data_IF_891526502944
#
_entry.id   IF_891526502944
#
_cell.length_a   1.000
_cell.length_b   1.000
_cell.length_c   1.000
_cell.angle_alpha   90.00
_cell.angle_beta   90.00
_cell.angle_gamma   90.00
#
_symmetry.space_group_name_H-M   'P 1'
#
loop_
_entity.id
_entity.type
_entity.pdbx_description
1 polymer ?
#
# COMPACT_ATOMS: atom_id res chain seq x y z
N UNK A 1 -6.89 0.43 12.22
CA UNK A 1 -7.55 1.82 11.14
C UNK A 1 -7.84 2.58 11.89
N UNK A 2 -7.04 3.10 13.13
CA UNK A 2 -8.34 4.15 13.70
C UNK A 2 -8.43 5.53 13.42
N UNK A 3 -7.25 5.50 12.65
CA UNK A 3 -6.74 7.34 11.91
C UNK A 3 -7.39 7.36 10.71
N UNK A 4 -7.80 6.28 9.67
CA UNK A 4 -8.66 6.85 8.77
C UNK A 4 -9.78 6.84 9.00
N UNK A 5 -10.72 5.65 10.04
CA UNK A 5 -11.82 6.03 10.15
C UNK A 5 -12.14 7.45 10.82
N UNK A 6 -11.37 7.98 11.38
CA UNK A 6 -11.25 9.58 12.10
C UNK A 6 -11.40 10.42 10.95
N UNK A 7 -10.20 10.47 9.79
CA UNK A 7 -10.55 11.17 8.95
C UNK A 7 -11.54 11.57 8.17
N UNK A 8 -11.89 9.81 7.90
CA UNK A 8 -13.69 10.05 7.15
C UNK A 8 -14.71 10.59 7.97
N UNK A 9 -14.55 10.46 9.11
CA UNK A 9 -15.43 11.67 9.83
C UNK A 9 -15.96 12.89 10.00
N UNK A 10 -14.00 13.14 9.84
CA UNK A 10 -13.93 14.68 10.00
C UNK A 10 -14.62 15.12 8.01
N UNK A 11 -14.23 14.44 7.41
CA UNK A 11 -14.30 15.23 6.27
C UNK A 11 -16.21 14.57 5.70
N UNK A 12 -16.65 13.79 6.31
CA UNK A 12 -18.63 13.46 6.49
C UNK A 12 -18.80 14.45 7.13
N UNK A 13 -18.45 15.34 8.59
CA UNK A 13 -18.66 16.56 8.87
C UNK A 13 -18.34 17.69 8.16
N UNK A 14 -18.23 18.07 7.45
CA UNK A 14 -17.87 18.98 6.25
C UNK A 14 -16.32 20.01 7.51
N UNK A 15 -15.70 19.35 7.61
CA UNK A 15 -14.44 20.19 8.54
C UNK A 15 -13.20 19.85 7.90
N UNK A 16 -13.20 19.97 6.94
CA UNK A 16 -11.66 19.78 5.89
C UNK A 16 -12.50 19.85 4.35
N UNK A 17 -11.52 20.53 3.57
CA UNK A 17 -11.62 20.85 2.27
C UNK A 17 -10.66 20.64 1.36
N UNK A 18 -9.68 19.53 1.57
CA UNK A 18 -8.38 19.66 0.96
C UNK A 18 -7.83 18.23 2.38
N UNK A 19 -7.53 16.98 1.98
CA UNK A 19 -6.76 16.06 2.27
C UNK A 19 -5.67 16.00 1.51
N UNK A 20 -4.30 16.41 2.13
CA UNK A 20 -2.79 16.38 1.94
C UNK A 20 -2.49 14.79 2.13
N UNK A 21 -1.55 14.54 1.11
CA UNK A 21 -1.00 13.23 1.53
C UNK A 21 0.34 13.53 0.78
N UNK A 22 1.38 12.88 1.28
CA UNK A 22 2.82 12.99 0.78
C UNK A 22 2.57 11.52 -0.61
N UNK A 23 1.86 10.78 -0.83
CA UNK A 23 1.80 9.64 -1.96
C UNK A 23 0.53 8.80 -1.58
N UNK A 24 -0.11 8.24 -2.67
CA UNK A 24 -1.43 7.69 -2.80
C UNK A 24 -1.58 6.54 -1.68
N UNK A 25 -0.40 5.81 -1.83
CA UNK A 25 -0.06 4.44 -0.77
C UNK A 25 0.04 4.69 0.52
N UNK A 26 0.15 6.27 0.88
CA UNK A 26 -0.24 6.61 2.65
C UNK A 26 -1.26 6.44 2.94
N UNK A 27 -2.82 7.00 2.44
CA UNK A 27 -4.29 6.88 2.45
C UNK A 27 -3.99 5.28 2.31
N UNK A 28 -4.11 4.56 1.26
CA UNK A 28 -4.19 3.59 1.16
C UNK A 28 -3.59 2.19 -0.02
N UNK A 29 -3.12 1.66 0.30
CA UNK A 29 -2.74 0.30 -0.65
C UNK A 29 -3.68 0.32 -1.86
N UNK A 30 -5.05 -0.28 -1.72
CA UNK A 30 -6.05 -0.74 -2.19
C UNK A 30 -7.32 -0.12 -2.34
N UNK A 31 -7.95 0.25 -3.05
CA UNK A 31 -9.20 1.39 -2.97
C UNK A 31 -8.94 3.07 -2.59
N UNK A 32 -7.83 3.22 -3.14
CA UNK A 32 -7.40 4.46 -3.03
C UNK A 32 -8.63 5.36 -4.02
N UNK A 33 -9.21 4.99 -5.50
CA UNK A 33 -9.77 5.16 -5.80
C UNK A 33 -11.92 5.09 -5.51
N UNK A 34 -11.81 4.11 -4.56
CA UNK A 34 -12.91 4.46 -3.64
C UNK A 34 -13.20 5.37 -2.67
N UNK A 35 -11.19 5.93 -1.84
CA UNK A 35 -11.49 6.56 -1.01
C UNK A 35 -11.77 8.19 -1.59
N UNK A 36 -10.95 8.35 -2.59
CA UNK A 36 -11.14 9.96 -3.28
C UNK A 36 -12.46 9.72 -4.28
N UNK A 37 -13.65 9.18 -4.50
CA UNK A 37 -14.58 9.16 -5.01
C UNK A 37 -16.02 9.41 -3.32
N UNK A 38 -15.32 9.07 -2.11
CA UNK A 38 -15.88 9.30 -1.44
C UNK A 38 -15.83 10.60 -0.83
N UNK A 39 -14.13 10.98 -0.52
CA UNK A 39 -14.29 12.36 -0.65
C UNK A 39 -14.88 13.54 -1.52
N UNK A 40 -14.65 13.09 -2.99
CA UNK A 40 -15.38 14.09 -3.87
C UNK A 40 -16.99 14.16 -3.67
N UNK A 41 -17.41 13.30 -3.02
CA UNK A 41 -19.01 13.34 -2.46
C UNK A 41 -19.08 14.71 -1.39
N UNK A 42 -18.45 14.89 -0.79
CA UNK A 42 -18.25 15.98 0.32
C UNK A 42 -17.44 17.18 -0.07
N UNK A 43 -16.96 17.25 -1.27
CA UNK A 43 -16.68 18.39 -2.22
C UNK A 43 -14.69 18.28 -1.65
N UNK A 44 -14.12 17.51 -0.86
CA UNK A 44 -12.81 17.16 -0.60
C UNK A 44 -12.08 16.66 -1.63
N UNK A 45 -11.26 17.44 -1.64
CA UNK A 45 -10.14 16.95 -3.07
C UNK A 45 -8.86 16.24 -2.27
N UNK A 46 -8.10 15.59 -2.84
CA UNK A 46 -6.98 14.59 -2.39
C UNK A 46 -5.93 15.02 -2.99
N UNK A 47 -5.32 15.99 -2.66
CA UNK A 47 -3.70 16.55 -3.29
C UNK A 47 -2.55 15.84 -2.64
N UNK A 48 -1.43 15.23 -3.82
CA UNK A 48 -0.21 14.47 -3.79
C UNK A 48 0.65 15.62 -3.78
N UNK A 49 1.41 15.50 -2.76
CA UNK A 49 2.68 16.87 -2.53
C UNK A 49 3.86 15.91 -3.21
N UNK A 50 4.00 14.72 -3.89
CA UNK A 50 5.05 14.32 -4.49
C UNK A 50 6.47 14.79 -4.81
N UNK A 51 7.56 14.40 -4.18
CA UNK A 51 8.79 14.97 -4.27
C UNK A 51 9.83 13.78 -3.70
N UNK A 52 9.73 12.35 -3.96
CA UNK A 52 10.49 11.10 -4.13
C UNK A 52 11.43 10.97 -5.16
N UNK A 53 12.41 10.05 -5.27
CA UNK A 53 12.78 9.55 -6.48
C UNK A 53 11.59 8.21 -6.38
N UNK A 54 10.96 7.94 -7.74
CA UNK A 54 10.24 6.81 -7.83
C UNK A 54 10.81 5.80 -7.07
N UNK A 55 10.24 4.76 -6.57
CA UNK A 55 10.50 3.48 -6.24
C UNK A 55 10.55 2.65 -7.58
N UNK A 56 11.01 1.58 -7.73
CA UNK A 56 10.86 1.02 -9.11
C UNK A 56 9.69 0.31 -8.86
N UNK A 57 9.05 0.13 -9.84
CA UNK A 57 7.87 -0.09 -9.52
C UNK A 57 7.60 -1.48 -9.22
N UNK A 58 8.70 -2.33 -9.50
CA UNK A 58 8.88 -4.06 -8.71
C UNK A 58 8.61 -3.51 -7.55
N UNK A 59 9.16 -2.53 -6.75
CA UNK A 59 9.56 -2.72 -5.38
C UNK A 59 8.24 -2.28 -4.53
N UNK A 60 7.56 -1.51 -5.06
CA UNK A 60 6.44 -1.40 -4.91
C UNK A 60 5.59 -1.94 -5.17
N UNK A 61 5.16 -3.22 -5.79
CA UNK A 61 4.29 -4.22 -5.76
C UNK A 61 5.08 -5.11 -5.20
N UNK A 62 6.11 -5.44 -4.35
CA UNK A 62 6.58 -6.35 -3.53
C UNK A 62 6.04 -6.45 -2.16
N UNK A 63 6.18 -4.68 -1.98
CA UNK A 63 5.82 -4.42 -0.81
C UNK A 63 4.31 -4.30 -0.99
N UNK A 64 3.73 -4.53 -1.43
CA UNK A 64 1.95 -4.63 -1.41
C UNK A 64 1.58 -6.12 -1.58
N UNK A 65 2.18 -6.96 -2.09
CA UNK A 65 2.33 -8.55 -1.91
C UNK A 65 2.46 -8.83 -0.62
N UNK A 66 3.99 -8.49 -0.08
CA UNK A 66 4.00 -8.55 1.60
C UNK A 66 3.08 -8.48 2.24
N UNK A 67 2.30 -6.81 2.53
CA UNK A 67 1.28 -6.29 3.24
C UNK A 67 0.15 -7.37 2.90
N UNK A 68 -0.55 -7.58 2.11
CA UNK A 68 -1.53 -8.66 1.74
C UNK A 68 -1.43 -9.64 2.48
N UNK A 69 0.00 -10.59 2.43
CA UNK A 69 0.23 -12.10 2.89
C UNK A 69 0.18 -12.23 4.39
N UNK A 70 0.82 -10.83 4.78
CA UNK A 70 1.09 -10.69 6.32
C UNK A 70 -0.39 -10.73 6.80
N UNK A 71 -1.58 -9.97 5.98
CA UNK A 71 -2.85 -9.51 6.87
C UNK A 71 -3.51 -10.48 7.00
N UNK A 72 -3.67 -11.55 5.64
CA UNK A 72 -4.25 -12.79 5.57
C UNK A 72 -3.64 -13.77 6.49
N UNK A 73 -2.15 -13.85 6.82
CA UNK A 73 -1.78 -14.96 7.53
C UNK A 73 -1.93 -14.73 9.00
N UNK A 74 -2.06 -13.55 9.35
CA UNK A 74 -2.99 -13.00 10.75
C UNK A 74 -4.44 -13.66 11.08
N UNK A 75 -5.10 -13.58 9.99
CA UNK A 75 -6.77 -14.03 10.11
C UNK A 75 -6.64 -15.39 9.73
N UNK A 76 -5.75 -16.10 8.83
CA UNK A 76 -5.87 -17.27 8.67
C UNK A 76 -5.71 -18.51 9.54
N UNK A 77 -3.95 -17.82 10.25
CA UNK A 77 -3.90 -18.79 11.20
C UNK A 77 -3.35 -18.29 12.47
N UNK A 78 -4.02 -17.09 13.01
CA UNK A 78 -3.91 -16.27 14.57
C UNK A 78 -2.81 -16.18 14.79
N UNK A 79 -2.68 -16.60 16.22
CA UNK A 79 -1.13 -16.97 16.86
C UNK A 79 -0.08 -17.45 16.50
N UNK A 80 -0.32 -17.99 14.95
CA UNK A 80 0.81 -18.42 13.82
C UNK A 80 0.77 -17.96 12.79
N UNK A 81 0.00 -16.74 13.00
CA UNK A 81 0.12 -16.08 11.21
C UNK A 81 1.80 -15.42 11.53
N UNK A 82 1.86 -14.68 12.34
CA UNK A 82 3.32 -13.95 12.06
C UNK A 82 4.58 -14.67 11.92
N UNK A 83 4.46 -16.25 11.90
CA UNK A 83 5.43 -17.08 11.70
C UNK A 83 5.32 -17.43 10.29
N UNK A 84 4.12 -17.62 9.80
CA UNK A 84 3.85 -18.12 8.56
C UNK A 84 3.96 -17.12 7.31
N UNK A 85 3.77 -15.71 8.20
CA UNK A 85 4.03 -14.73 7.23
C UNK A 85 5.49 -14.57 6.59
N UNK A 86 6.15 -14.28 8.01
CA UNK A 86 7.86 -14.12 8.29
C UNK A 86 8.30 -15.51 6.71
N UNK A 87 7.50 -16.83 7.06
CA UNK A 87 8.22 -17.45 5.75
C UNK A 87 7.78 -17.17 4.75
N UNK A 88 6.59 -16.94 4.67
CA UNK A 88 6.08 -16.20 2.78
C UNK A 88 6.34 -15.42 2.65
N UNK A 89 7.18 -14.18 3.12
CA UNK A 89 7.68 -12.53 3.06
C UNK A 89 9.27 -13.49 2.53
N UNK A 90 9.90 -14.18 3.34
CA UNK A 90 11.22 -14.30 3.05
C UNK A 90 11.51 -15.49 1.57
N UNK A 91 9.85 -15.83 0.88
CA UNK A 91 10.43 -16.95 -0.19
C UNK A 91 9.74 -15.74 -0.94
N UNK A 92 8.90 -15.19 -0.68
CA UNK A 92 8.54 -13.68 -2.10
C UNK A 92 10.17 -12.41 -2.43
N UNK A 93 10.56 -12.63 -1.41
CA UNK A 93 11.90 -11.47 -1.32
C UNK A 93 13.31 -12.50 -2.36
N UNK A 94 13.11 -14.13 -2.20
CA UNK A 94 14.30 -14.58 -2.49
C UNK A 94 14.20 -14.94 -3.96
N UNK A 95 12.55 -15.20 -4.08
CA UNK A 95 12.14 -15.25 -5.86
C UNK A 95 12.49 -13.95 -6.53
N UNK A 96 12.06 -12.73 -6.24
CA UNK A 96 12.25 -11.36 -6.69
C UNK A 96 13.91 -11.17 -6.84
N UNK A 97 14.57 -11.31 -5.98
CA UNK A 97 15.94 -11.18 -6.28
C UNK A 97 16.29 -12.27 -6.90
N UNK A 98 16.15 -13.41 -7.18
CA UNK A 98 16.74 -14.30 -8.22
C UNK A 98 16.26 -14.26 -9.44
N UNK A 99 14.88 -13.56 -10.07
CA UNK A 99 14.72 -12.80 -11.07
C UNK A 99 14.85 -11.68 -11.58
N UNK A 100 15.68 -10.87 -10.71
CA UNK A 100 16.92 -10.02 -11.37
C UNK A 100 18.15 -10.46 -11.73
N UNK A 101 18.87 -11.68 -11.32
CA UNK A 101 19.67 -12.02 -11.52
C UNK A 101 19.86 -12.84 -12.97
N UNK A 102 18.83 -13.07 -13.88
CA UNK A 102 18.14 -13.54 -14.73
C UNK A 102 18.37 -12.90 -15.95
N UNK A 103 17.94 -11.37 -15.93
CA UNK A 103 17.64 -10.12 -16.72
C UNK A 103 18.78 -9.53 -17.02
N UNK A 104 20.23 -9.90 -16.87
CA UNK A 104 20.93 -9.17 -16.90
C UNK A 104 22.14 -9.80 -17.94
N UNK A 105 21.39 -10.99 -18.71
CA UNK A 105 22.29 -11.94 -19.39
C UNK A 105 22.11 -11.41 -21.03
N UNK A 106 23.29 -10.03 -21.46
CA UNK A 106 23.35 -10.40 -22.94
C UNK A 106 21.88 -10.18 -24.20
N UNK A 107 22.51 -8.67 -24.60
CA UNK A 107 22.08 -8.42 -26.14
C UNK A 107 23.18 -8.10 -26.49
N UNK A 108 23.72 -8.67 -27.93
CA UNK A 108 24.80 -8.31 -28.81
C UNK A 108 24.47 -7.30 -29.92
#
# INVERSE_FOLDING_TARGET
RKELSKLLKIIAGGQVDIVLIEYRDRIARFGYKYLKEFCRQFNVVIEEVDDRPNKEPQEELVEDMIAIVTSFSARLYGKRGGRVAKKLVQVIESEVAAGENDGNGSNP
#
